data_IF_556192077471
#
_entry.id   IF_556192077471
#
_cell.length_a   1.000
_cell.length_b   1.000
_cell.length_c   1.000
_cell.angle_alpha   90.00
_cell.angle_beta   90.00
_cell.angle_gamma   90.00
#
_symmetry.space_group_name_H-M   'P 1'
#
loop_
_entity.id
_entity.type
_entity.pdbx_description
1 polymer ?
#
# COMPACT_ATOMS: atom_id res chain seq x y z
N UNK A 1 -15.78 -4.29 -6.55
CA UNK A 1 -17.13 -4.64 -6.67
C UNK A 1 -17.11 -6.25 -7.43
N UNK A 2 -18.03 -7.18 -6.28
CA UNK A 2 -18.26 -7.92 -6.58
C UNK A 2 -19.00 -8.32 -7.80
N UNK A 3 -18.68 -8.92 -9.42
CA UNK A 3 -19.52 -8.67 -10.39
C UNK A 3 -20.19 -10.43 -10.65
N UNK A 4 -19.78 -11.15 -10.10
CA UNK A 4 -19.61 -12.86 -9.70
C UNK A 4 -19.22 -13.44 -8.51
N UNK A 5 -19.90 -14.56 -7.86
CA UNK A 5 -19.34 -14.88 -6.92
C UNK A 5 -18.12 -15.30 -6.81
N UNK A 6 -17.36 -14.98 -5.68
CA UNK A 6 -15.87 -14.93 -6.25
C UNK A 6 -14.71 -13.67 -7.08
N UNK A 7 -15.53 -13.09 -7.70
CA UNK A 7 -14.94 -12.49 -8.95
C UNK A 7 -14.99 -10.85 -8.66
N UNK A 8 -13.99 -10.17 -8.38
CA UNK A 8 -13.70 -8.64 -8.02
C UNK A 8 -13.28 -8.24 -9.08
N UNK A 9 -13.97 -7.01 -9.01
CA UNK A 9 -13.52 -5.98 -10.82
C UNK A 9 -13.66 -4.37 -9.91
N UNK A 10 -12.40 -3.41 -9.72
CA UNK A 10 -12.20 -2.28 -9.93
C UNK A 10 -11.46 -1.69 -10.78
N UNK A 11 -11.21 -0.26 -10.43
CA UNK A 11 -10.12 0.22 -11.03
C UNK A 11 -9.38 1.44 -10.14
N UNK A 12 -8.20 1.93 -10.87
CA UNK A 12 -7.44 2.69 -9.97
C UNK A 12 -7.76 3.99 -10.18
N UNK A 13 -8.71 4.30 -10.43
CA UNK A 13 -9.24 5.92 -10.84
C UNK A 13 -10.94 5.49 -10.30
N UNK A 14 -10.86 4.58 -9.13
CA UNK A 14 -12.32 4.40 -8.71
C UNK A 14 -11.89 5.81 -7.34
N UNK A 15 -13.47 6.04 -7.29
CA UNK A 15 -13.75 7.27 -6.41
C UNK A 15 -13.88 6.43 -5.28
N UNK A 16 -14.10 5.48 -4.83
CA UNK A 16 -14.34 5.01 -3.47
C UNK A 16 -13.21 4.28 -2.88
N UNK A 17 -13.41 5.33 -2.05
CA UNK A 17 -11.80 5.31 -0.75
C UNK A 17 -12.76 5.66 0.85
N UNK A 18 -12.03 5.21 1.74
CA UNK A 18 -12.13 5.24 3.15
C UNK A 18 -10.91 5.31 3.97
N UNK A 19 -10.86 5.91 5.19
CA UNK A 19 -9.28 6.36 6.31
C UNK A 19 -9.26 5.01 6.19
N UNK A 20 -8.04 4.92 6.35
CA UNK A 20 -6.81 3.81 6.59
C UNK A 20 -6.93 3.95 8.34
N UNK A 21 -7.88 2.60 9.05
CA UNK A 21 -7.72 2.75 10.29
C UNK A 21 -6.79 2.30 10.84
N UNK A 22 -5.82 1.58 10.46
CA UNK A 22 -4.57 0.95 11.01
C UNK A 22 -3.37 2.45 10.86
N UNK A 23 -2.91 3.08 9.82
CA UNK A 23 -2.45 4.31 9.11
C UNK A 23 -2.69 5.33 10.02
N UNK A 24 -3.75 5.96 9.63
CA UNK A 24 -4.89 7.36 9.85
C UNK A 24 -4.01 8.71 8.96
N UNK A 25 -4.08 9.59 9.48
CA UNK A 25 -3.01 10.70 9.24
C UNK A 25 -3.45 11.09 7.68
N UNK A 26 -4.20 11.08 7.08
CA UNK A 26 -4.58 11.51 5.47
C UNK A 26 -4.46 9.55 4.56
N UNK A 27 -4.38 9.38 5.25
CA UNK A 27 -4.16 7.90 4.24
C UNK A 27 -5.59 7.28 4.28
N UNK A 28 -5.70 6.59 2.63
CA UNK A 28 -7.13 5.99 2.75
C UNK A 28 -6.89 4.92 1.82
N UNK A 29 -7.70 4.05 1.45
CA UNK A 29 -7.33 2.72 0.79
C UNK A 29 -8.91 2.52 0.17
N UNK A 30 -8.30 1.27 -0.56
CA UNK A 30 -9.86 0.99 -1.14
C UNK A 30 -9.53 -0.56 -1.49
N UNK A 31 -10.44 -1.21 -0.59
CA UNK A 31 -10.19 -3.06 -1.09
C UNK A 31 -10.40 -3.27 -1.57
N UNK A 32 -10.01 -4.01 -2.79
CA UNK A 32 -10.48 -4.68 -3.83
C UNK A 32 -11.37 -6.33 -3.65
N UNK A 33 -10.47 -6.90 -2.22
CA UNK A 33 -10.63 -8.29 -1.73
C UNK A 33 -9.86 -8.64 -0.46
N UNK A 34 -10.53 -9.05 0.00
CA UNK A 34 -10.13 -9.46 1.81
C UNK A 34 -10.79 -10.98 2.14
N UNK A 35 -9.87 -11.68 1.99
CA UNK A 35 -10.18 -12.89 2.65
C UNK A 35 -9.83 -13.41 4.02
N UNK A 36 -9.44 -12.99 4.54
CA UNK A 36 -8.35 -13.02 5.78
C UNK A 36 -7.14 -13.15 6.03
N UNK A 37 -6.74 -14.21 4.80
CA UNK A 37 -5.26 -14.97 4.64
C UNK A 37 -5.24 -13.80 3.32
N UNK A 38 -5.49 -13.42 2.39
CA UNK A 38 -5.15 -12.43 1.50
C UNK A 38 -5.73 -11.51 1.08
N UNK A 39 -5.28 -10.10 1.13
CA UNK A 39 -5.83 -8.90 0.76
C UNK A 39 -5.06 -7.86 -0.44
N UNK A 40 -6.31 -7.56 -1.22
CA UNK A 40 -6.10 -6.79 -2.22
C UNK A 40 -6.64 -5.48 -2.28
N UNK A 41 -5.60 -4.56 -2.95
CA UNK A 41 -6.24 -2.96 -2.93
C UNK A 41 -5.48 -1.64 -3.26
N UNK A 42 -6.06 -1.15 -3.07
CA UNK A 42 -4.95 0.14 -3.46
C UNK A 42 -4.51 0.96 -2.40
N UNK A 43 -3.70 2.43 -1.83
CA UNK A 43 -3.61 3.11 -0.85
C UNK A 43 -3.01 4.13 -1.48
N UNK A 44 -3.57 5.53 -0.47
CA UNK A 44 -3.12 6.68 -1.17
C UNK A 44 -3.01 7.32 -0.29
N UNK A 45 -2.17 8.25 -0.20
CA UNK A 45 -1.29 9.37 0.69
C UNK A 45 -1.61 10.62 0.08
N UNK A 46 -2.11 11.69 0.79
CA UNK A 46 -2.61 13.08 0.38
C UNK A 46 -1.95 14.14 0.76
N UNK A 47 -2.38 15.20 1.53
CA UNK A 47 -1.77 16.42 1.80
C UNK A 47 -1.27 16.36 3.39
N UNK A 48 -0.72 15.38 3.89
CA UNK A 48 -0.59 15.57 5.47
C UNK A 48 0.91 14.95 5.21
N UNK A 49 1.94 15.33 4.28
CA UNK A 49 2.99 15.73 4.29
C UNK A 49 4.21 15.55 5.65
N UNK A 50 3.45 15.84 6.47
CA UNK A 50 4.46 15.18 8.24
C UNK A 50 4.00 14.33 8.78
N UNK A 51 2.79 13.91 8.22
CA UNK A 51 2.53 12.70 8.83
C UNK A 51 2.56 11.05 8.19
N UNK A 52 4.23 11.22 7.67
CA UNK A 52 4.29 9.96 6.92
C UNK A 52 4.19 8.77 7.81
N UNK A 53 3.64 7.33 7.97
CA UNK A 53 3.73 6.49 8.41
C UNK A 53 4.72 6.15 9.12
N UNK A 54 5.10 5.80 10.30
CA UNK A 54 6.22 5.46 11.24
C UNK A 54 6.74 4.30 11.00
N UNK A 55 7.58 3.52 11.48
CA UNK A 55 7.78 2.08 10.63
C UNK A 55 6.90 1.46 11.24
N UNK A 56 7.07 0.36 10.02
CA UNK A 56 5.51 -0.48 9.73
C UNK A 56 6.71 -1.74 9.37
N UNK A 57 6.46 -2.72 10.66
CA UNK A 57 6.18 -4.40 10.33
C UNK A 57 5.18 -4.91 9.73
N UNK A 58 5.70 -5.84 8.48
CA UNK A 58 5.03 -6.00 7.54
C UNK A 58 4.33 -7.38 8.39
N UNK A 59 2.52 -7.35 8.18
CA UNK A 59 1.94 -8.74 9.06
C UNK A 59 1.87 -9.63 8.12
N UNK A 60 2.15 -9.72 6.73
CA UNK A 60 2.48 -10.33 5.82
C UNK A 60 3.25 -10.08 4.37
N UNK A 61 3.70 -11.08 3.44
CA UNK A 61 4.25 -10.99 2.49
C UNK A 61 3.54 -9.85 1.46
N UNK A 62 4.26 -8.27 0.93
CA UNK A 62 3.35 -7.49 0.18
C UNK A 62 4.23 -7.60 -1.36
N UNK A 63 3.23 -7.05 -2.00
CA UNK A 63 3.21 -6.93 -3.68
C UNK A 63 3.08 -5.41 -3.40
N UNK A 64 3.64 -5.02 -4.27
CA UNK A 64 3.07 -3.68 -4.50
C UNK A 64 3.57 -3.11 -6.55
N UNK A 65 2.70 -2.03 -6.06
CA UNK A 65 3.19 -1.50 -7.62
C UNK A 65 2.76 -0.20 -7.29
N UNK A 66 3.70 1.00 -7.35
CA UNK A 66 3.69 2.54 -7.36
C UNK A 66 2.88 3.07 -8.32
N UNK A 67 1.48 3.93 -8.61
CA UNK A 67 0.64 4.36 -9.67
C UNK A 67 1.32 5.93 -9.38
N UNK A 68 1.61 7.00 -8.32
CA UNK A 68 1.60 7.64 -8.07
C UNK A 68 2.29 8.26 -6.80
N UNK A 69 3.53 9.24 -7.24
CA UNK A 69 4.24 9.85 -6.34
C UNK A 69 5.65 8.88 -5.95
N UNK A 70 6.78 9.02 -5.21
CA UNK A 70 7.75 8.03 -4.90
C UNK A 70 7.65 7.33 -3.57
N UNK A 71 8.33 6.44 -3.55
CA UNK A 71 8.44 5.67 -2.01
C UNK A 71 10.07 5.63 -2.07
N UNK A 72 10.86 5.93 -0.42
CA UNK A 72 11.64 5.46 -0.60
C UNK A 72 11.52 4.45 1.01
N UNK A 73 12.02 3.55 0.84
CA UNK A 73 11.90 2.40 1.42
C UNK A 73 12.91 1.69 1.90
N UNK A 74 13.40 2.25 3.48
CA UNK A 74 14.44 1.52 4.17
C UNK A 74 14.11 0.04 5.09
N UNK A 75 14.71 -0.72 4.59
CA UNK A 75 14.33 -2.07 5.37
C UNK A 75 15.69 -2.47 6.48
N UNK A 76 15.52 -2.73 7.36
CA UNK A 76 16.19 -2.74 8.51
C UNK A 76 17.09 -4.11 8.31
N UNK A 77 18.23 -4.02 8.77
CA UNK A 77 19.01 -5.01 7.97
C UNK A 77 18.90 -5.16 6.80
N UNK A 78 18.59 -4.40 5.78
CA UNK A 78 18.71 -5.14 4.34
C UNK A 78 18.92 -3.73 3.49
N UNK A 79 18.59 -3.39 2.84
CA UNK A 79 18.91 -2.61 1.59
C UNK A 79 17.97 -1.22 1.36
N UNK A 80 18.02 -0.19 1.14
CA UNK A 80 17.00 1.04 0.69
C UNK A 80 16.44 0.78 -0.75
N UNK A 81 15.05 0.56 -0.80
CA UNK A 81 14.63 0.57 -1.95
C UNK A 81 13.94 1.95 -2.61
N UNK A 82 14.38 2.52 -3.46
CA UNK A 82 14.15 3.74 -4.12
C UNK A 82 12.57 3.68 -5.30
N UNK A 83 11.36 3.77 -4.93
CA UNK A 83 10.12 3.61 -6.06
C UNK A 83 9.79 4.28 -6.85
N UNK A 84 9.40 4.58 -7.86
CA UNK A 84 8.64 5.66 -8.47
C UNK A 84 7.33 5.07 -9.50
N UNK A 85 6.52 5.78 -10.11
CA UNK A 85 5.52 5.03 -10.92
C UNK A 85 6.02 4.24 -11.91
N UNK A 86 5.43 3.01 -11.72
CA UNK A 86 5.30 1.93 -12.60
C UNK A 86 6.35 1.07 -11.82
N UNK A 87 7.31 1.19 -10.73
CA UNK A 87 8.13 -0.01 -10.07
C UNK A 87 7.16 -0.88 -9.45
N UNK A 88 7.78 -1.97 -9.14
CA UNK A 88 7.44 -3.14 -8.44
C UNK A 88 8.13 -3.55 -7.55
N UNK A 89 7.55 -3.91 -6.04
CA UNK A 89 8.43 -4.62 -5.12
C UNK A 89 7.60 -5.79 -4.51
N UNK A 90 7.85 -6.37 -3.70
CA UNK A 90 8.11 -7.92 -2.81
C UNK A 90 8.99 -7.69 -1.33
N UNK A 91 8.31 -7.24 -0.70
CA UNK A 91 8.65 -7.45 0.64
C UNK A 91 8.73 -8.52 1.55
N UNK A 92 9.23 -9.37 2.16
CA UNK A 92 8.59 -10.24 2.85
C UNK A 92 7.80 -9.89 4.47
N UNK A 93 6.75 -11.12 4.75
CA UNK A 93 6.21 -10.91 5.90
C UNK A 93 7.40 -10.73 6.92
N UNK A 94 6.96 -10.12 7.71
CA UNK A 94 8.05 -9.84 9.09
C UNK A 94 9.16 -8.65 8.90
N UNK A 95 9.16 -8.07 7.97
CA UNK A 95 10.24 -6.94 7.53
C UNK A 95 10.19 -5.99 8.11
N UNK A 96 11.37 -5.08 8.70
CA UNK A 96 10.97 -3.88 9.47
C UNK A 96 11.03 -2.76 8.83
N UNK A 97 9.72 -2.41 8.34
CA UNK A 97 10.38 -1.18 6.87
C UNK A 97 9.87 0.38 7.66
N UNK A 98 10.82 1.26 7.09
CA UNK A 98 10.38 2.79 7.34
C UNK A 98 9.89 3.29 5.98
N UNK A 99 9.44 3.79 5.63
CA UNK A 99 8.60 4.77 4.55
C UNK A 99 8.71 6.58 4.71
N UNK A 100 9.38 6.44 3.59
CA UNK A 100 9.52 8.05 3.41
C UNK A 100 8.62 8.62 1.80
N UNK A 101 7.65 9.24 1.88
CA UNK A 101 7.08 9.23 0.60
C UNK A 101 6.67 10.52 0.42
N UNK A 102 6.95 10.63 -0.99
CA UNK A 102 6.95 11.90 -1.98
C UNK A 102 5.47 12.14 -2.34
N UNK A 103 4.90 13.05 -1.87
CA UNK A 103 3.06 13.10 -1.84
C UNK A 103 2.81 13.91 -3.60
N UNK A 104 1.43 13.51 -3.85
CA UNK A 104 0.60 12.77 -3.35
C UNK A 104 1.34 11.45 -3.84
N UNK A 105 0.86 10.60 -2.83
CA UNK A 105 1.79 8.72 -3.19
C UNK A 105 0.14 7.99 -3.47
N UNK A 106 0.43 7.03 -4.17
CA UNK A 106 -0.66 6.28 -4.85
C UNK A 106 -0.17 4.30 -4.94
N UNK A 107 -0.44 3.31 -4.32
CA UNK A 107 -0.29 2.39 -4.77
C UNK A 107 -1.44 1.45 -4.66
N UNK A 108 -0.90 0.51 -5.68
CA UNK A 108 -1.62 -1.11 -5.61
C UNK A 108 -0.82 -1.98 -4.85
N UNK A 109 -1.40 -2.67 -4.06
CA UNK A 109 -0.76 -3.81 -3.62
C UNK A 109 -1.57 -5.04 -2.88
N UNK A 110 -0.76 -6.31 -3.09
CA UNK A 110 -1.62 -7.26 -2.36
C UNK A 110 -0.77 -7.70 -0.97
N UNK A 111 -1.69 -8.24 -0.05
CA UNK A 111 -1.18 -8.78 1.04
C UNK A 111 -1.20 -10.40 1.01
N UNK A 112 -0.65 -10.98 1.29
CA UNK A 112 -0.70 -12.61 1.32
C UNK A 112 0.30 -13.23 2.20
N UNK A 113 -0.71 -14.17 3.42
CA UNK A 113 0.58 -15.14 4.44
C UNK A 113 0.09 -14.50 5.50
#
# INVERSE_FOLDING_TARGET
>A
MEVHPGVFVSNVATPEWRADPEIGGGAEEHVLFDSGSMRAGLSRFTMEADRQPPDWTLPATQVLLVLEGEARVEIEDGPVLELKPGDMACLPKGAVTTWHLTLPFKEMWVLAG
#
